data_IF_565301037747
#
_entry.id   IF_565301037747
#
_cell.length_a   1.000
_cell.length_b   1.000
_cell.length_c   1.000
_cell.angle_alpha   90.00
_cell.angle_beta   90.00
_cell.angle_gamma   90.00
#
_symmetry.space_group_name_H-M   'P 1'
#
loop_
_entity.id
_entity.type
_entity.pdbx_description
1 polymer ?
#
# COMPACT_ATOMS: atom_id res chain seq x y z
N UNK A 1 -12.49 -8.21 18.25
CA UNK A 1 -11.08 -8.03 17.94
C UNK A 1 -10.49 -9.24 16.75
N UNK A 2 -10.60 -9.09 15.83
CA UNK A 2 -10.26 -9.67 14.96
C UNK A 2 -8.47 -9.38 14.02
N UNK A 3 -7.94 -8.66 15.20
CA UNK A 3 -6.61 -7.65 14.61
C UNK A 3 -5.20 -9.13 14.44
N UNK A 4 -5.33 -10.40 15.10
CA UNK A 4 -4.50 -11.38 15.12
C UNK A 4 -4.96 -12.20 14.03
N UNK A 5 -6.57 -12.65 13.87
CA UNK A 5 -7.09 -13.36 12.76
C UNK A 5 -6.68 -12.74 11.30
N UNK A 6 -6.95 -11.61 10.74
CA UNK A 6 -6.60 -11.02 9.32
C UNK A 6 -5.05 -11.36 9.61
N UNK A 7 -4.39 -11.26 10.22
CA UNK A 7 -2.91 -11.74 10.23
C UNK A 7 -2.39 -12.53 9.56
N UNK A 8 -3.61 -13.82 9.99
CA UNK A 8 -3.14 -15.24 9.68
C UNK A 8 -2.81 -15.68 8.27
N UNK A 9 -2.04 -16.89 7.93
CA UNK A 9 -1.43 -17.82 6.83
C UNK A 9 -2.62 -17.88 5.99
N UNK A 10 -3.59 -18.16 6.29
CA UNK A 10 -4.65 -18.83 5.92
C UNK A 10 -5.49 -17.33 5.24
N UNK A 11 -5.27 -16.22 5.72
CA UNK A 11 -5.85 -15.28 4.92
C UNK A 11 -5.08 -14.58 4.55
N UNK A 12 -3.56 -14.51 4.28
CA UNK A 12 -2.30 -13.96 3.75
C UNK A 12 -2.58 -14.81 2.32
N UNK A 13 -2.79 -16.30 2.28
CA UNK A 13 -2.98 -16.94 0.86
C UNK A 13 -4.26 -16.85 -0.19
N UNK A 14 -5.39 -15.95 0.61
CA UNK A 14 -6.48 -16.42 0.33
C UNK A 14 -6.95 -14.95 -0.29
N UNK A 15 -6.28 -13.90 0.44
CA UNK A 15 -6.76 -12.40 -0.02
C UNK A 15 -6.41 -11.69 -1.42
N UNK A 16 -5.16 -12.32 -2.13
CA UNK A 16 -5.10 -12.45 -3.14
C UNK A 16 -6.50 -12.62 -4.50
N UNK A 17 -7.04 -14.09 -4.00
CA UNK A 17 -8.22 -14.58 -4.62
C UNK A 17 -9.37 -13.73 -4.44
N UNK A 18 -9.22 -13.31 -3.28
CA UNK A 18 -10.69 -12.17 -3.26
C UNK A 18 -10.61 -11.11 -3.56
N UNK A 19 -9.05 -10.52 -3.16
CA UNK A 19 -9.51 -9.03 -4.11
C UNK A 19 -9.32 -9.11 -5.95
N UNK A 20 -8.94 -9.99 -6.48
CA UNK A 20 -8.96 -10.03 -7.77
C UNK A 20 -11.12 -10.02 -8.21
N UNK A 21 -11.36 -10.28 -7.39
CA UNK A 21 -12.85 -10.37 -7.99
C UNK A 21 -13.31 -8.83 -8.20
N UNK A 22 -13.65 -8.65 -9.39
CA UNK A 22 -14.37 -7.47 -9.87
C UNK A 22 -15.21 -7.06 -8.90
N UNK A 23 -16.20 -7.52 -8.46
CA UNK A 23 -17.40 -7.52 -7.41
C UNK A 23 -16.96 -6.57 -6.14
N UNK A 24 -15.86 -7.82 -5.84
CA UNK A 24 -15.07 -7.10 -4.42
C UNK A 24 -14.53 -5.92 -4.79
N UNK A 25 -13.48 -5.73 -5.60
CA UNK A 25 -13.07 -4.45 -5.96
C UNK A 25 -13.59 -2.95 -6.26
N UNK A 26 -14.92 -3.24 -6.96
CA UNK A 26 -16.25 -2.10 -7.08
C UNK A 26 -16.69 -1.91 -5.75
N UNK A 27 -17.03 -3.06 -5.01
CA UNK A 27 -17.16 -2.41 -3.20
C UNK A 27 -16.67 -1.88 -2.43
N UNK A 28 -15.40 -2.64 -2.78
CA UNK A 28 -14.87 -1.87 -1.62
C UNK A 28 -14.13 -0.51 -1.93
N UNK A 29 -13.91 -0.02 -3.13
CA UNK A 29 -13.77 1.00 -4.35
C UNK A 29 -14.86 2.00 -3.67
N UNK A 30 -15.96 1.92 -3.65
CA UNK A 30 -16.90 2.88 -3.30
C UNK A 30 -17.16 3.05 -2.00
N UNK A 31 -16.86 2.10 -0.74
CA UNK A 31 -16.53 1.67 0.78
C UNK A 31 -15.78 3.04 0.88
N UNK A 32 -14.41 2.97 0.04
CA UNK A 32 -13.12 3.57 0.73
C UNK A 32 -13.26 4.87 0.11
N UNK A 33 -14.75 5.00 -0.82
CA UNK A 33 -14.43 6.77 -1.14
C UNK A 33 -15.72 7.22 -0.44
N UNK A 34 -17.17 6.45 0.20
CA UNK A 34 -17.45 7.36 1.43
C UNK A 34 -17.04 7.52 2.45
N UNK A 35 -15.97 6.44 2.88
CA UNK A 35 -15.53 6.46 4.26
C UNK A 35 -14.64 8.46 3.76
N UNK A 36 -13.71 8.76 2.55
CA UNK A 36 -13.30 9.57 2.49
C UNK A 36 -13.95 10.62 2.03
N UNK A 37 -14.74 10.61 1.91
CA UNK A 37 -15.86 12.16 1.50
C UNK A 37 -16.80 11.80 2.70
N UNK A 38 -16.95 11.19 3.65
CA UNK A 38 -17.35 11.05 5.09
C UNK A 38 -16.92 11.62 6.37
N UNK A 39 -15.63 12.08 5.86
CA UNK A 39 -14.53 12.35 7.33
C UNK A 39 -14.73 13.67 7.57
N UNK A 40 -15.08 13.87 8.92
CA UNK A 40 -15.67 14.81 9.55
C UNK A 40 -13.69 15.89 10.18
N UNK A 41 -13.33 14.90 9.93
CA UNK A 41 -11.37 15.30 9.98
C UNK A 41 -11.01 16.21 8.87
N UNK A 42 -9.86 17.33 9.53
CA UNK A 42 -9.36 18.70 8.53
C UNK A 42 -8.81 17.53 7.51
N UNK A 43 -8.64 16.13 7.50
CA UNK A 43 -7.98 15.11 6.69
C UNK A 43 -7.69 13.68 6.83
N UNK A 44 -7.86 13.03 5.56
CA UNK A 44 -7.56 11.06 6.28
C UNK A 44 -6.69 11.05 4.91
N UNK A 45 -5.48 10.08 5.67
CA UNK A 45 -5.17 9.48 5.09
C UNK A 45 -4.91 7.59 4.60
N UNK A 46 -4.96 7.59 3.59
CA UNK A 46 -6.38 6.27 2.84
C UNK A 46 -4.48 5.83 1.71
N UNK A 47 -4.60 4.23 2.81
CA UNK A 47 -2.91 3.19 1.88
C UNK A 47 -3.73 2.30 1.42
N UNK A 48 -2.94 1.72 0.18
CA UNK A 48 -3.14 0.98 -0.83
C UNK A 48 -3.12 0.79 -2.66
N UNK A 49 -3.05 -0.18 -3.24
CA UNK A 49 -2.43 -0.14 -4.57
C UNK A 49 -2.98 0.83 -5.06
N UNK A 50 -3.89 1.09 -5.70
CA UNK A 50 -4.75 2.22 -6.55
C UNK A 50 -5.49 3.11 -6.02
N UNK A 51 -4.60 3.56 -5.04
CA UNK A 51 -5.54 4.80 -4.55
C UNK A 51 -5.22 6.09 -4.97
N UNK A 52 -4.31 6.44 -5.68
CA UNK A 52 -3.48 7.34 -6.50
C UNK A 52 -4.39 7.72 -7.86
N UNK A 53 -4.15 6.57 -8.55
CA UNK A 53 -4.79 6.32 -9.72
C UNK A 53 -6.48 6.01 -9.88
N UNK A 54 -7.11 5.44 -8.77
CA UNK A 54 -8.44 4.75 -9.61
C UNK A 54 -9.23 5.04 -8.24
N UNK A 55 -8.88 5.21 -7.16
CA UNK A 55 -9.49 5.28 -5.84
C UNK A 55 -10.36 6.57 -5.68
N UNK A 56 -9.13 7.36 -5.58
CA UNK A 56 -8.94 8.66 -5.31
C UNK A 56 -8.29 9.87 -5.89
N UNK A 57 -8.13 9.38 -7.45
CA UNK A 57 -7.58 10.33 -8.24
C UNK A 57 -7.24 12.10 -8.10
N UNK A 58 -8.32 12.48 -7.31
CA UNK A 58 -8.37 13.81 -7.19
C UNK A 58 -7.98 13.92 -6.18
N UNK A 59 -6.59 13.03 -5.21
CA UNK A 59 -6.70 13.56 -4.05
C UNK A 59 -5.75 15.17 -3.88
N UNK A 60 -5.56 15.38 -2.68
CA UNK A 60 -5.02 16.65 -2.72
C UNK A 60 -3.75 16.31 -2.86
N UNK A 61 -2.94 15.43 -2.18
CA UNK A 61 -1.74 14.57 -2.10
C UNK A 61 -1.88 13.41 -2.37
N UNK A 62 -1.37 13.08 -3.48
CA UNK A 62 -1.25 11.71 -3.91
C UNK A 62 0.44 11.28 -4.26
N UNK A 63 1.33 10.12 -3.17
CA UNK A 63 1.93 9.98 -2.97
C UNK A 63 2.48 7.95 -3.56
N UNK A 64 3.32 7.80 -4.34
CA UNK A 64 3.78 6.74 -4.38
C UNK A 64 5.15 6.46 -2.86
N UNK A 65 4.62 5.24 -2.70
CA UNK A 65 5.56 5.42 -1.60
C UNK A 65 6.85 4.09 -1.97
N UNK A 66 7.99 4.00 -2.55
CA UNK A 66 8.74 2.74 -2.90
C UNK A 66 10.08 2.63 -2.10
N UNK A 67 10.66 2.00 -2.51
CA UNK A 67 12.29 1.51 -1.71
C UNK A 67 12.80 0.32 -2.46
N UNK A 68 13.86 -0.24 -2.91
CA UNK A 68 14.55 -1.43 -3.09
C UNK A 68 14.39 -2.59 -2.78
N UNK A 69 14.21 -3.69 -3.94
CA UNK A 69 13.82 -4.57 -3.05
C UNK A 69 14.24 -5.44 -2.55
N UNK A 70 15.33 -5.27 -2.13
CA UNK A 70 16.20 -5.72 -0.63
C UNK A 70 15.96 -5.30 0.51
N UNK A 71 15.91 -4.11 0.45
CA UNK A 71 14.73 -2.95 1.69
C UNK A 71 13.64 -3.56 2.02
N UNK A 72 12.83 -3.76 1.04
CA UNK A 72 11.38 -4.08 1.42
C UNK A 72 11.39 -5.81 1.88
N UNK A 73 12.16 -6.31 1.35
CA UNK A 73 12.41 -7.99 1.81
C UNK A 73 12.80 -7.82 3.51
N UNK A 74 13.83 -6.93 3.61
CA UNK A 74 14.65 -7.09 5.06
C UNK A 74 13.93 -6.62 5.76
N UNK A 75 12.63 -5.54 5.63
CA UNK A 75 11.51 -4.68 6.59
C UNK A 75 10.72 -6.19 6.99
N UNK A 76 10.32 -6.85 6.15
CA UNK A 76 9.06 -7.80 5.62
C UNK A 76 9.53 -8.95 6.86
N UNK A 77 11.14 -9.62 6.42
CA UNK A 77 11.53 -10.52 7.08
C UNK A 77 11.63 -10.44 8.68
N UNK A 78 11.43 -8.52 9.18
CA UNK A 78 11.94 -8.23 10.76
C UNK A 78 9.94 -8.51 11.12
N UNK A 79 9.63 -7.83 10.21
CA UNK A 79 7.87 -7.85 10.47
C UNK A 79 7.49 -9.02 11.14
N UNK A 80 7.65 -10.56 10.24
CA UNK A 80 7.15 -11.80 10.33
C UNK A 80 7.61 -12.99 11.09
N UNK A 81 8.86 -12.13 11.78
CA UNK A 81 9.79 -13.01 12.68
C UNK A 81 10.23 -13.90 12.09
N UNK A 82 10.83 -14.53 10.43
CA UNK A 82 10.57 -15.57 9.86
C UNK A 82 11.65 -15.44 8.67
N UNK A 83 12.61 -16.48 8.84
CA UNK A 83 13.79 -16.56 7.67
C UNK A 83 13.17 -17.07 6.61
N UNK A 84 13.95 -15.70 5.06
CA UNK A 84 14.36 -16.65 4.03
C UNK A 84 13.03 -16.84 2.98
N UNK A 85 12.03 -17.81 3.59
CA UNK A 85 10.88 -18.24 2.55
C UNK A 85 9.67 -17.03 2.40
N UNK A 86 9.83 -15.90 3.31
CA UNK A 86 8.78 -14.92 2.66
C UNK A 86 9.42 -14.44 0.94
N UNK A 87 10.62 -14.53 0.75
CA UNK A 87 11.71 -13.79 -0.28
C UNK A 87 10.34 -13.94 -1.75
N UNK A 88 9.97 -15.45 -1.57
CA UNK A 88 9.04 -15.99 -2.59
C UNK A 88 8.02 -15.15 -2.80
N UNK A 89 7.32 -15.23 -1.67
CA UNK A 89 5.64 -14.55 -1.50
C UNK A 89 5.53 -13.37 -1.49
N UNK A 90 6.85 -12.42 -1.12
CA UNK A 90 6.23 -10.75 -1.83
C UNK A 90 6.63 -10.75 -3.13
N UNK A 91 8.02 -11.87 -3.56
CA UNK A 91 7.68 -11.36 -5.38
C UNK A 91 6.82 -12.02 -5.92
N UNK A 92 6.29 -12.81 -5.54
CA UNK A 92 5.42 -13.02 -6.28
C UNK A 92 3.78 -12.43 -6.19
N UNK A 93 4.14 -11.84 -4.97
CA UNK A 93 2.50 -10.77 -4.64
C UNK A 93 2.95 -9.80 -5.19
N UNK A 94 3.92 -9.05 -5.63
CA UNK A 94 4.49 -7.79 -6.26
C UNK A 94 4.30 -8.14 -7.59
N UNK A 95 4.74 -9.40 -8.28
CA UNK A 95 4.84 -9.72 -9.72
C UNK A 95 3.04 -9.82 -10.20
N UNK A 96 2.36 -10.03 -9.01
CA UNK A 96 1.22 -9.84 -9.53
C UNK A 96 0.08 -8.52 -9.72
N UNK A 97 0.50 -8.14 -8.47
CA UNK A 97 0.46 -6.70 -8.48
C UNK A 97 0.59 -5.96 -9.45
N UNK A 98 1.67 -5.73 -9.99
CA UNK A 98 2.19 -5.54 -11.23
C UNK A 98 2.00 -5.12 -12.37
N UNK A 99 1.04 -6.82 -12.46
CA UNK A 99 0.54 -6.66 -13.63
C UNK A 99 -1.00 -5.44 -14.13
N UNK A 100 -1.29 -5.37 -13.07
CA UNK A 100 -2.57 -4.76 -12.74
C UNK A 100 -2.18 -2.73 -12.25
N UNK A 101 -0.95 -2.86 -11.89
CA UNK A 101 -0.72 -1.54 -11.03
C UNK A 101 0.64 -1.10 -11.02
N UNK A 102 1.35 0.02 -11.58
CA UNK A 102 2.83 0.19 -11.53
C UNK A 102 3.05 1.01 -10.59
N UNK A 103 4.12 0.05 -9.46
CA UNK A 103 4.40 0.91 -7.84
C UNK A 103 5.60 1.36 -8.13
N UNK A 104 6.38 1.23 -9.22
CA UNK A 104 7.59 1.67 -9.55
C UNK A 104 7.52 3.10 -10.23
N UNK A 105 6.70 3.08 -10.78
CA UNK A 105 6.49 4.28 -11.64
C UNK A 105 4.95 5.60 -10.99
N UNK A 106 5.66 6.21 -10.75
CA UNK A 106 4.34 7.67 -10.39
C UNK A 106 3.54 8.28 -11.74
N UNK A 107 2.20 7.52 -11.48
CA UNK A 107 1.27 8.34 -12.56
C UNK A 107 1.57 9.56 -12.36
N UNK A 108 1.08 10.25 -13.57
CA UNK A 108 1.42 12.02 -13.47
C UNK A 108 0.83 12.66 -12.40
N UNK A 109 1.33 13.59 -11.75
CA UNK A 109 0.57 13.69 -10.08
C UNK A 109 0.85 13.38 -9.15
N UNK A 110 1.61 12.45 -9.24
CA UNK A 110 1.53 11.49 -7.98
C UNK A 110 2.99 11.83 -7.84
N UNK A 111 3.39 12.24 -6.69
CA UNK A 111 4.15 12.02 -6.15
C UNK A 111 5.30 10.99 -5.44
N UNK A 112 6.65 10.63 -5.97
CA UNK A 112 7.68 9.47 -5.44
C UNK A 112 8.40 10.11 -4.37
N UNK A 113 8.08 9.07 -3.42
CA UNK A 113 8.80 9.39 -1.97
C UNK A 113 9.41 7.39 -1.94
N UNK A 114 11.05 7.46 -2.18
CA UNK A 114 11.75 6.81 -1.92
C UNK A 114 12.39 6.54 -0.81
N UNK A 115 12.51 5.27 0.09
CA UNK A 115 12.24 5.44 1.76
C UNK A 115 13.52 4.43 1.69
N UNK A 116 14.32 4.00 0.51
CA UNK A 116 15.28 3.38 0.73
C UNK A 116 16.71 3.00 1.75
N UNK A 117 16.93 4.42 1.95
CA UNK A 117 17.80 4.50 2.60
C UNK A 117 17.29 5.44 3.87
N UNK A 118 15.99 5.37 3.82
CA UNK A 118 15.81 6.08 4.73
C UNK A 118 15.09 5.41 6.72
N UNK A 119 15.30 6.08 7.75
CA UNK A 119 14.70 4.99 8.82
C UNK A 119 13.75 5.53 8.68
N UNK A 120 12.64 4.76 9.85
CA UNK A 120 11.38 4.74 9.93
C UNK A 120 10.71 6.37 9.62
N UNK A 121 11.26 6.93 11.10
CA UNK A 121 11.08 8.56 11.78
C UNK A 121 12.27 9.43 10.20
N UNK A 122 12.53 9.10 9.66
CA UNK A 122 12.74 9.56 8.09
C UNK A 122 11.56 9.90 6.94
N UNK A 123 11.71 8.20 6.93
CA UNK A 123 10.52 7.96 5.85
C UNK A 123 9.24 8.93 6.53
N UNK A 124 8.78 9.14 7.59
CA UNK A 124 7.47 9.70 8.23
C UNK A 124 7.83 11.25 7.72
N UNK A 125 9.16 12.08 8.57
CA UNK A 125 9.11 13.24 7.98
C UNK A 125 9.30 13.42 6.83
N UNK A 126 10.08 12.62 6.19
CA UNK A 126 9.97 13.26 4.56
C UNK A 126 8.52 13.21 3.60
N UNK A 127 7.38 12.20 4.23
CA UNK A 127 5.87 12.26 4.18
C UNK A 127 5.37 13.68 4.51
N UNK A 128 5.62 13.74 5.89
CA UNK A 128 5.22 14.53 6.38
C UNK A 128 5.77 16.35 5.87
N UNK A 129 6.55 16.65 5.40
CA UNK A 129 7.49 17.90 4.19
C UNK A 129 6.73 17.95 2.85
N UNK A 130 6.39 16.71 2.30
CA UNK A 130 6.02 16.47 1.19
C UNK A 130 4.24 16.80 1.07
N UNK A 131 3.70 16.62 2.35
CA UNK A 131 2.44 17.44 2.34
C UNK A 131 2.78 18.58 2.84
N UNK A 132 3.05 19.45 3.20
CA UNK A 132 3.20 20.78 3.59
C UNK A 132 3.60 21.45 2.76
N UNK A 133 3.97 21.03 1.73
CA UNK A 133 4.50 21.68 0.31
C UNK A 133 3.74 21.26 -0.83
#
# INVERSE_FOLDING_TARGET
DVTEGIRSKEVELSVSKVAAQPKVRSFMRKITRSIAAGCEKPGIIVEGRDITTVVLPDAQTRVLLTASEEVRLGRRAVDLQVDGSISAQVSDRDKKDSKVVDFLNPAPGVKLLDTTDLSFEGSVAALVDLINH
#
